data_IF_262239873036
#
_entry.id   IF_262239873036
#
_cell.length_a   1.000
_cell.length_b   1.000
_cell.length_c   1.000
_cell.angle_alpha   90.00
_cell.angle_beta   90.00
_cell.angle_gamma   90.00
#
_symmetry.space_group_name_H-M   'P 1'
#
loop_
_entity.id
_entity.type
_entity.pdbx_description
1 polymer ?
#
# COMPACT_ATOMS: atom_id res chain seq x y z
N UNK A 1 76.32 16.89 -29.45
CA UNK A 1 75.68 16.24 -28.56
C UNK A 1 74.71 17.17 -28.23
N UNK A 2 74.47 18.04 -28.56
CA UNK A 2 73.38 18.95 -27.56
C UNK A 2 72.40 19.27 -28.66
N UNK A 3 72.38 19.22 -30.27
CA UNK A 3 70.64 19.02 -30.97
C UNK A 3 70.81 17.48 -30.84
N UNK A 4 71.12 16.92 -30.55
CA UNK A 4 70.53 15.31 -30.68
C UNK A 4 69.90 15.14 -29.67
N UNK A 5 70.31 15.49 -27.48
CA UNK A 5 69.48 15.58 -27.41
C UNK A 5 68.07 16.52 -27.23
N UNK A 6 68.00 17.54 -27.92
CA UNK A 6 67.05 18.07 -28.06
C UNK A 6 66.11 17.84 -28.74
N UNK A 7 66.48 16.74 -29.88
CA UNK A 7 65.84 15.83 -31.14
C UNK A 7 64.58 14.94 -29.78
N UNK A 8 65.39 14.08 -29.13
CA UNK A 8 64.93 13.23 -28.28
C UNK A 8 64.18 13.28 -27.73
N UNK A 9 64.28 14.82 -26.86
CA UNK A 9 63.37 15.49 -25.70
C UNK A 9 62.08 15.98 -26.39
N UNK A 10 62.46 16.28 -27.41
CA UNK A 10 60.97 16.67 -28.48
C UNK A 10 60.37 15.47 -29.02
N UNK A 11 60.94 14.73 -29.26
CA UNK A 11 60.04 13.55 -29.43
C UNK A 11 59.46 12.77 -28.69
N UNK A 12 60.31 12.86 -27.63
CA UNK A 12 59.70 12.15 -25.80
C UNK A 12 58.59 13.01 -25.67
N UNK A 13 58.64 14.16 -25.77
CA UNK A 13 57.43 15.12 -25.08
C UNK A 13 56.61 14.63 -26.45
N UNK A 14 56.67 14.57 -27.44
CA UNK A 14 56.06 14.94 -28.51
C UNK A 14 54.68 13.10 -28.41
N UNK A 15 55.61 12.05 -28.13
CA UNK A 15 55.14 10.69 -27.75
C UNK A 15 53.96 11.10 -26.36
N UNK A 16 54.93 11.57 -25.41
CA UNK A 16 54.55 11.77 -24.23
C UNK A 16 53.05 12.47 -24.03
N UNK A 17 52.90 13.47 -25.04
CA UNK A 17 51.81 14.79 -25.62
C UNK A 17 50.49 13.63 -26.57
N UNK A 18 51.24 13.00 -27.23
CA UNK A 18 50.26 12.19 -27.73
C UNK A 18 49.51 10.80 -27.15
N UNK A 19 50.19 10.27 -26.24
CA UNK A 19 49.80 9.50 -25.06
C UNK A 19 48.94 9.67 -24.02
N UNK A 20 48.59 11.19 -23.39
CA UNK A 20 47.51 11.67 -23.39
C UNK A 20 46.23 11.12 -23.98
N UNK A 21 45.79 10.18 -23.35
CA UNK A 21 44.45 9.61 -23.42
C UNK A 21 43.53 10.52 -24.64
N UNK A 22 43.42 9.42 -25.47
CA UNK A 22 42.23 9.80 -26.22
C UNK A 22 40.95 8.77 -25.26
N UNK A 23 40.87 9.82 -24.95
CA UNK A 23 39.25 9.34 -23.80
C UNK A 23 38.38 9.30 -25.07
N UNK A 24 37.98 7.97 -24.93
CA UNK A 24 37.02 7.84 -26.08
C UNK A 24 35.79 8.19 -25.62
N UNK A 25 35.16 9.54 -26.14
CA UNK A 25 34.44 10.55 -25.95
C UNK A 25 33.18 9.57 -27.15
N UNK A 26 32.37 9.37 -26.81
CA UNK A 26 31.01 9.70 -27.78
C UNK A 26 30.94 8.16 -28.65
N UNK A 27 31.15 7.53 -27.88
CA UNK A 27 30.49 5.84 -28.54
C UNK A 27 29.80 5.17 -28.17
N UNK A 28 28.79 4.19 -28.66
CA UNK A 28 28.19 3.30 -27.84
C UNK A 28 28.91 1.79 -27.53
N UNK A 29 29.14 1.95 -26.39
CA UNK A 29 29.60 1.30 -25.52
C UNK A 29 29.33 0.19 -24.62
N UNK A 30 28.88 -1.33 -24.97
CA UNK A 30 28.22 -2.44 -24.42
C UNK A 30 28.38 -2.42 -22.81
N UNK A 31 28.16 -2.37 -21.76
CA UNK A 31 28.23 -2.91 -20.75
C UNK A 31 27.72 -4.75 -20.28
N UNK A 32 28.59 -5.30 -20.31
CA UNK A 32 27.89 -6.93 -19.92
C UNK A 32 28.39 -6.98 -18.11
N UNK A 33 27.84 -6.92 -17.47
CA UNK A 33 27.72 -7.76 -16.09
C UNK A 33 26.61 -8.59 -16.06
N UNK A 34 27.13 -9.77 -16.00
CA UNK A 34 26.66 -10.86 -15.39
C UNK A 34 26.35 -11.16 -14.04
N UNK A 35 24.73 -10.77 -13.34
CA UNK A 35 24.68 -11.34 -11.96
C UNK A 35 24.38 -12.92 -12.22
N UNK A 36 24.71 -13.61 -11.19
CA UNK A 36 24.41 -14.95 -10.85
C UNK A 36 23.22 -15.29 -10.96
N UNK A 37 22.25 -15.69 -11.86
CA UNK A 37 21.12 -15.34 -12.12
C UNK A 37 20.63 -14.94 -13.15
N UNK A 38 20.52 -15.94 -14.32
CA UNK A 38 18.41 -16.26 -15.35
C UNK A 38 18.60 -14.96 -16.25
N UNK A 39 19.26 -14.00 -16.41
CA UNK A 39 18.85 -12.74 -17.27
C UNK A 39 20.57 -11.66 -17.89
N UNK A 40 21.09 -12.13 -18.69
CA UNK A 40 22.00 -11.81 -19.32
C UNK A 40 21.94 -10.74 -20.62
N UNK A 41 21.96 -9.29 -20.47
CA UNK A 41 21.85 -8.62 -21.26
C UNK A 41 22.63 -7.53 -21.22
N UNK A 42 23.30 -6.90 -22.42
CA UNK A 42 24.23 -6.23 -22.54
C UNK A 42 23.69 -4.39 -23.02
N UNK A 43 23.97 -3.25 -22.71
CA UNK A 43 23.89 -2.50 -23.30
C UNK A 43 24.48 -1.19 -23.52
N UNK A 44 24.41 -0.72 -24.79
CA UNK A 44 25.24 0.40 -25.59
C UNK A 44 25.00 1.67 -25.67
N UNK A 45 25.53 2.34 -25.58
CA UNK A 45 24.91 4.32 -26.16
C UNK A 45 24.93 4.88 -24.84
N UNK A 46 25.25 6.05 -24.88
CA UNK A 46 25.34 7.55 -23.95
C UNK A 46 26.00 7.39 -22.89
N UNK A 47 25.97 8.95 -22.80
CA UNK A 47 26.63 8.62 -21.32
C UNK A 47 25.24 8.76 -20.25
N UNK A 48 25.60 8.19 -19.16
CA UNK A 48 24.97 7.85 -17.74
C UNK A 48 25.71 8.69 -16.75
N UNK A 49 24.96 8.98 -15.62
CA UNK A 49 25.17 9.45 -14.22
C UNK A 49 23.96 8.26 -13.50
N UNK A 50 24.93 7.74 -12.36
CA UNK A 50 24.46 6.77 -11.92
C UNK A 50 24.91 7.31 -10.50
N UNK A 51 23.54 7.76 -9.88
CA UNK A 51 23.58 8.50 -8.36
C UNK A 51 23.41 7.52 -7.15
N UNK A 52 24.46 6.44 -6.72
CA UNK A 52 23.57 5.77 -5.91
C UNK A 52 24.69 4.36 -5.94
N UNK A 53 25.03 3.55 -4.45
CA UNK A 53 25.75 2.62 -4.40
C UNK A 53 25.06 1.00 -4.65
N UNK A 54 25.58 0.42 -5.42
CA UNK A 54 24.74 -0.75 -6.21
C UNK A 54 25.68 -1.74 -5.43
N UNK A 55 24.93 -2.48 -3.92
CA UNK A 55 25.45 -3.11 -3.33
C UNK A 55 26.54 -2.38 -2.33
N UNK A 56 26.70 -2.93 -0.52
CA UNK A 56 27.19 -2.46 0.82
C UNK A 56 28.14 -0.95 0.49
N UNK A 57 27.74 -0.15 1.88
CA UNK A 57 28.28 1.11 1.53
C UNK A 57 29.72 1.21 1.55
N UNK A 58 30.40 0.95 0.64
CA UNK A 58 31.82 1.61 0.37
C UNK A 58 32.25 2.07 -0.97
N UNK A 59 31.63 3.05 -1.29
CA UNK A 59 31.99 4.33 -2.24
C UNK A 59 31.45 5.31 -2.39
N UNK A 60 31.76 6.52 -1.78
CA UNK A 60 30.75 8.24 -1.88
C UNK A 60 30.98 8.33 -2.95
N UNK A 61 30.04 7.84 -4.25
CA UNK A 61 30.39 9.62 -5.53
C UNK A 61 28.87 9.29 -5.91
N UNK A 62 28.54 10.09 -6.17
CA UNK A 62 27.09 10.56 -6.93
C UNK A 62 27.12 11.22 -8.22
N UNK A 63 26.23 10.90 -9.06
CA UNK A 63 25.82 10.97 -10.78
C UNK A 63 24.42 11.39 -10.74
N UNK A 64 24.49 12.79 -11.39
CA UNK A 64 23.23 13.55 -12.43
C UNK A 64 23.54 13.37 -13.63
N UNK A 65 21.94 13.60 -14.26
CA UNK A 65 22.01 14.25 -15.68
C UNK A 65 21.03 13.34 -16.82
N UNK A 66 19.78 12.76 -16.28
CA UNK A 66 18.87 12.60 -17.49
C UNK A 66 17.47 12.20 -16.87
N UNK A 67 16.34 12.05 -17.37
CA UNK A 67 14.91 10.98 -17.23
C UNK A 67 15.46 10.10 -17.53
N UNK A 68 14.94 9.43 -16.88
CA UNK A 68 14.96 7.54 -16.64
C UNK A 68 13.65 6.99 -16.60
N UNK A 69 13.21 6.13 -17.12
CA UNK A 69 12.19 4.83 -16.98
C UNK A 69 13.20 3.61 -16.39
N UNK A 70 12.51 3.23 -15.20
CA UNK A 70 12.48 2.01 -14.79
C UNK A 70 11.76 1.11 -15.18
N UNK A 71 11.86 0.09 -15.63
CA UNK A 71 10.84 -1.15 -15.94
C UNK A 71 11.60 -2.03 -15.18
N UNK A 72 12.37 -2.64 -14.25
CA UNK A 72 12.55 -4.03 -13.29
C UNK A 72 14.38 -3.66 -13.14
N UNK A 73 14.31 -4.48 -11.97
CA UNK A 73 15.93 -4.73 -11.25
C UNK A 73 16.61 -4.45 -10.37
N UNK A 74 15.58 -3.55 -9.61
CA UNK A 74 16.54 -3.04 -8.01
C UNK A 74 15.97 -4.01 -6.93
N UNK A 75 16.47 -4.30 -6.09
CA UNK A 75 15.59 -5.06 -5.01
C UNK A 75 16.00 -3.78 -4.04
N UNK A 76 14.91 -2.49 -3.87
CA UNK A 76 14.43 -1.36 -3.42
C UNK A 76 15.20 -1.11 -2.07
N UNK A 77 16.98 -1.01 -1.46
CA UNK A 77 17.05 -0.23 -0.65
C UNK A 77 16.05 0.80 -0.32
N UNK A 78 14.65 0.77 0.13
CA UNK A 78 13.34 1.03 0.38
C UNK A 78 12.72 2.62 -0.74
N UNK A 79 13.26 2.33 -1.80
CA UNK A 79 12.32 3.91 -2.65
C UNK A 79 10.76 3.51 -2.41
N UNK A 80 9.99 4.29 -1.71
CA UNK A 80 8.61 4.49 -1.46
C UNK A 80 7.92 3.80 -2.67
N UNK A 81 7.93 2.78 -3.09
CA UNK A 81 7.27 1.95 -3.82
C UNK A 81 7.44 0.75 -3.04
N UNK A 82 7.45 1.25 -1.70
CA UNK A 82 6.10 -0.30 -1.23
C UNK A 82 4.92 -0.01 -1.76
N UNK A 83 4.10 -1.52 -1.92
CA UNK A 83 2.42 -1.22 -2.70
C UNK A 83 2.45 -0.32 -1.00
N UNK A 84 1.55 0.69 -0.73
CA UNK A 84 1.31 1.20 0.01
C UNK A 84 0.42 0.14 0.68
N UNK A 85 1.18 -0.40 1.78
CA UNK A 85 0.86 -1.57 2.19
C UNK A 85 0.03 -1.29 3.60
N UNK A 86 -1.57 -0.88 3.11
CA UNK A 86 -2.17 0.13 3.79
C UNK A 86 -3.03 -1.36 5.00
N UNK A 87 -2.26 -0.70 6.09
CA UNK A 87 -2.72 -1.37 7.52
C UNK A 87 -3.82 -1.43 7.57
N UNK A 88 -4.49 -2.69 8.05
CA UNK A 88 -5.90 -2.10 8.18
C UNK A 88 -6.15 -1.09 9.50
N UNK A 89 -7.31 -0.25 9.57
CA UNK A 89 -7.86 0.89 10.71
C UNK A 89 -6.46 1.75 11.28
N UNK A 90 -5.70 2.02 9.76
CA UNK A 90 -4.88 3.51 9.73
C UNK A 90 -6.10 4.19 9.62
N UNK A 91 -5.92 5.29 10.43
CA UNK A 91 -7.09 6.33 10.80
C UNK A 91 -6.35 7.58 10.23
N UNK A 92 -5.10 7.58 10.78
CA UNK A 92 -4.49 9.06 9.88
C UNK A 92 -3.50 8.83 9.60
N UNK A 93 -3.14 7.67 8.60
CA UNK A 93 -2.61 8.08 7.44
C UNK A 93 -1.05 7.78 7.54
N UNK A 94 -0.63 7.46 8.52
CA UNK A 94 0.18 6.86 9.30
C UNK A 94 1.25 5.85 8.68
N UNK A 95 0.49 4.32 8.06
CA UNK A 95 0.38 3.42 7.68
C UNK A 95 0.60 2.42 8.70
N UNK A 96 0.31 2.62 9.87
CA UNK A 96 -0.04 1.71 11.31
C UNK A 96 -1.50 1.44 11.39
N UNK A 97 -1.73 0.01 11.79
CA UNK A 97 -2.61 0.27 12.56
C UNK A 97 -3.35 1.01 13.79
N UNK A 98 -4.29 2.07 14.28
CA UNK A 98 -4.77 2.45 14.99
C UNK A 98 -4.95 1.46 15.88
N UNK A 99 -5.68 2.14 17.56
CA UNK A 99 -6.75 1.10 18.12
C UNK A 99 -7.62 2.64 18.24
N UNK A 100 -8.77 1.56 18.09
CA UNK A 100 -10.23 1.79 17.99
C UNK A 100 -11.08 0.97 18.58
N UNK A 101 -12.19 1.84 18.97
CA UNK A 101 -13.39 1.23 19.76
C UNK A 101 -15.07 1.65 18.99
N UNK A 102 -15.96 1.28 19.15
CA UNK A 102 -17.37 1.75 18.78
C UNK A 102 -17.92 1.32 19.99
N UNK A 103 -18.54 1.96 20.70
CA UNK A 103 -19.36 2.52 21.90
C UNK A 103 -21.32 2.40 21.35
N UNK A 104 -21.90 0.96 21.63
CA UNK A 104 -23.35 1.39 20.46
C UNK A 104 -24.21 2.02 21.05
N UNK A 105 -24.27 2.25 22.11
CA UNK A 105 -25.38 2.73 22.70
C UNK A 105 -25.39 4.45 22.34
N UNK A 106 -24.52 5.35 22.29
CA UNK A 106 -24.22 6.19 22.13
C UNK A 106 -23.78 6.22 20.61
N UNK A 107 -23.64 5.81 19.96
CA UNK A 107 -22.50 5.61 18.46
C UNK A 107 -21.59 5.86 18.54
N UNK A 108 -20.70 5.93 19.23
CA UNK A 108 -19.23 6.53 19.52
C UNK A 108 -18.39 6.04 19.27
N UNK A 109 -17.50 6.24 18.11
CA UNK A 109 -16.32 5.69 17.79
C UNK A 109 -15.04 6.36 18.48
N UNK A 110 -14.17 6.12 18.87
CA UNK A 110 -12.90 6.55 19.67
C UNK A 110 -11.66 5.86 18.78
N UNK A 111 -10.53 7.16 18.37
CA UNK A 111 -9.61 6.34 17.85
C UNK A 111 -7.85 6.92 18.53
N UNK A 112 -7.64 6.03 18.79
CA UNK A 112 -6.01 6.23 19.19
C UNK A 112 -4.76 6.27 18.45
N UNK A 113 -4.43 7.58 17.89
CA UNK A 113 -3.54 7.26 16.35
C UNK A 113 -2.04 6.34 17.22
N UNK A 114 -1.59 6.06 16.12
CA UNK A 114 -0.42 5.03 17.00
C UNK A 114 0.84 6.07 16.80
N UNK A 115 0.42 7.27 15.98
CA UNK A 115 1.53 8.24 15.34
C UNK A 115 1.83 8.99 16.07
N UNK A 116 1.40 9.37 17.28
CA UNK A 116 1.40 10.67 18.55
C UNK A 116 0.48 10.38 19.89
N UNK A 117 -0.11 9.33 19.89
CA UNK A 117 -1.09 8.62 20.63
C UNK A 117 -2.23 9.76 20.83
N UNK A 118 -2.37 11.11 19.98
CA UNK A 118 -3.62 11.30 19.70
C UNK A 118 -4.96 11.06 19.85
N UNK A 119 -6.21 11.70 20.41
CA UNK A 119 -7.58 10.84 20.34
C UNK A 119 -7.86 11.74 19.48
N UNK A 120 -9.14 10.97 18.63
CA UNK A 120 -10.47 11.36 17.73
C UNK A 120 -11.44 10.94 18.19
N UNK A 121 -12.53 11.38 18.45
CA UNK A 121 -14.02 10.48 18.88
C UNK A 121 -14.70 11.36 17.83
N UNK A 122 -16.17 10.47 17.49
CA UNK A 122 -17.34 11.10 16.76
C UNK A 122 -18.41 10.21 17.03
N UNK A 123 -19.43 10.93 16.92
CA UNK A 123 -21.01 9.79 17.31
C UNK A 123 -21.29 10.01 15.49
N UNK A 124 -21.55 8.57 14.76
CA UNK A 124 -22.00 8.35 13.87
C UNK A 124 -22.35 7.20 13.37
N UNK A 125 -23.79 6.87 13.68
CA UNK A 125 -24.41 5.55 13.70
C UNK A 125 -25.02 5.06 15.02
N UNK A 126 -25.75 4.42 14.89
CA UNK A 126 -26.67 3.58 16.17
C UNK A 126 -25.92 2.05 16.59
N UNK A 127 -26.52 1.65 17.50
CA UNK A 127 -26.80 0.21 18.39
C UNK A 127 -26.66 -0.97 17.47
N UNK A 128 -27.83 -0.90 16.53
CA UNK A 128 -28.29 -1.74 15.76
C UNK A 128 -27.08 -2.03 14.44
N UNK A 129 -26.32 -1.40 14.47
CA UNK A 129 -25.46 -0.71 12.95
C UNK A 129 -24.39 -1.76 12.93
N UNK A 130 -23.86 -2.55 12.36
CA UNK A 130 -22.78 -2.90 11.93
C UNK A 130 -21.71 -2.02 11.25
N UNK A 131 -20.55 -1.84 12.13
CA UNK A 131 -18.98 -0.88 11.76
C UNK A 131 -18.62 -1.60 10.92
N UNK A 132 -17.85 -0.96 10.01
CA UNK A 132 -17.37 -1.19 8.48
C UNK A 132 -16.24 -0.22 8.30
N UNK A 133 -15.45 -0.31 9.25
CA UNK A 133 -14.39 0.96 8.90
C UNK A 133 -13.33 0.60 7.92
N UNK A 134 -13.40 1.27 6.61
CA UNK A 134 -12.07 0.69 5.51
C UNK A 134 -11.74 2.34 4.68
N UNK A 135 -10.90 2.55 4.19
CA UNK A 135 -10.39 3.15 2.64
C UNK A 135 -11.97 3.32 1.65
N UNK A 136 -12.99 3.95 1.64
CA UNK A 136 -13.46 3.88 0.69
C UNK A 136 -13.66 5.32 -0.28
N UNK A 137 -12.72 5.58 -0.18
CA UNK A 137 -12.55 7.12 -0.81
C UNK A 137 -10.99 6.93 -1.58
N UNK A 138 -10.37 6.27 -1.09
CA UNK A 138 -8.76 6.00 -1.52
C UNK A 138 -8.24 7.09 -1.34
N UNK A 139 -8.43 7.54 -0.17
CA UNK A 139 -7.30 8.51 0.31
C UNK A 139 -6.07 7.85 1.12
N UNK A 140 -6.14 6.91 1.18
CA UNK A 140 -5.18 6.29 2.40
C UNK A 140 -4.72 6.29 3.30
N UNK A 141 -6.41 6.38 4.06
CA UNK A 141 -7.25 6.38 5.33
C UNK A 141 -8.49 5.56 5.87
N UNK A 142 -8.49 4.91 6.31
CA UNK A 142 -9.53 4.17 6.92
C UNK A 142 -10.52 5.40 7.52
N UNK A 143 -11.85 5.24 6.43
CA UNK A 143 -12.96 5.67 6.89
C UNK A 143 -13.84 5.18 7.96
N UNK A 144 -14.82 5.99 8.13
CA UNK A 144 -15.46 5.62 9.53
C UNK A 144 -16.81 5.21 8.66
N UNK A 145 -17.59 4.16 9.37
CA UNK A 145 -18.37 3.20 8.40
C UNK A 145 -19.24 2.42 9.03
N UNK A 146 -20.57 2.50 8.51
CA UNK A 146 -21.27 1.22 9.00
C UNK A 146 -22.36 0.57 8.01
N UNK A 147 -23.12 -0.26 7.78
CA UNK A 147 -24.00 -0.94 7.32
C UNK A 147 -25.21 -1.13 8.22
N UNK A 148 -26.28 -1.01 7.19
CA UNK A 148 -27.72 -0.91 8.56
C UNK A 148 -28.64 -1.75 7.90
N UNK A 149 -28.46 -2.67 9.13
CA UNK A 149 -29.31 -3.73 8.45
C UNK A 149 -30.77 -4.05 8.39
N UNK A 150 -31.07 -2.81 8.87
CA UNK A 150 -32.73 -2.75 8.71
C UNK A 150 -33.18 -2.27 7.74
N UNK A 151 -32.04 -1.97 6.75
CA UNK A 151 -32.32 -0.75 5.51
C UNK A 151 -31.69 -1.17 4.64
N UNK A 152 -30.49 -1.89 4.29
CA UNK A 152 -29.55 -2.49 3.38
C UNK A 152 -28.44 -1.21 3.23
N UNK A 153 -28.25 0.21 3.79
CA UNK A 153 -27.80 1.33 3.60
C UNK A 153 -26.35 1.28 4.06
N UNK A 154 -25.62 1.61 3.47
CA UNK A 154 -24.14 1.94 3.88
C UNK A 154 -24.21 3.56 4.49
N UNK A 155 -23.53 3.96 5.16
CA UNK A 155 -22.85 5.24 5.39
C UNK A 155 -21.51 5.21 5.79
N UNK A 156 -20.87 6.23 5.12
CA UNK A 156 -19.41 6.61 5.18
C UNK A 156 -19.07 7.72 5.62
N UNK A 157 -18.50 7.42 6.47
CA UNK A 157 -17.86 9.02 7.45
C UNK A 157 -16.78 9.38 6.54
N UNK A 158 -16.13 10.40 5.79
CA UNK A 158 -14.99 10.24 5.47
C UNK A 158 -14.17 10.84 5.53
N UNK A 159 -12.68 10.49 5.59
CA UNK A 159 -11.50 10.65 6.48
C UNK A 159 -10.84 12.61 6.42
N UNK A 160 -11.26 12.72 4.52
CA UNK A 160 -10.25 13.60 4.32
C UNK A 160 -10.94 15.23 5.19
N UNK A 161 -12.49 15.44 4.67
CA UNK A 161 -13.12 16.05 5.63
C UNK A 161 -14.17 15.80 6.48
N UNK A 162 -14.79 15.05 7.13
CA UNK A 162 -16.09 14.41 8.09
C UNK A 162 -17.43 14.31 7.54
N UNK A 163 -17.38 15.10 5.82
CA UNK A 163 -18.77 15.12 5.81
C UNK A 163 -19.21 13.33 5.05
N UNK A 164 -20.78 12.98 5.06
CA UNK A 164 -20.76 11.64 4.93
C UNK A 164 -21.87 11.29 3.82
N UNK A 165 -21.53 10.23 3.34
CA UNK A 165 -22.22 9.99 2.22
C UNK A 165 -23.16 8.20 2.38
N UNK A 166 -24.15 7.82 1.95
CA UNK A 166 -24.50 7.00 2.00
C UNK A 166 -25.53 6.31 0.68
N UNK A 167 -25.57 4.60 0.64
CA UNK A 167 -25.65 4.19 -0.63
C UNK A 167 -26.28 2.89 -0.59
N UNK A 168 -27.25 2.29 -1.23
CA UNK A 168 -28.15 1.07 -0.57
C UNK A 168 -27.18 0.01 -1.59
N UNK A 169 -26.93 -1.18 -0.56
CA UNK A 169 -26.28 -2.28 -1.14
C UNK A 169 -25.69 -3.67 -0.35
N UNK A 170 -26.98 -4.43 -0.99
CA UNK A 170 -27.27 -5.75 0.16
C UNK A 170 -28.68 -5.69 0.89
N UNK A 171 -29.41 -6.94 1.49
CA UNK A 171 -30.47 -7.30 2.21
C UNK A 171 -30.52 -7.34 3.44
N UNK A 172 -31.75 -7.38 4.55
CA UNK A 172 -31.52 -7.83 5.23
C UNK A 172 -31.07 -9.33 5.56
N UNK A 173 -30.07 -9.43 6.53
CA UNK A 173 -29.65 -10.46 6.60
C UNK A 173 -28.70 -10.98 6.67
N UNK A 174 -28.40 -10.04 5.59
CA UNK A 174 -26.96 -10.06 4.79
C UNK A 174 -25.88 -9.81 5.59
N UNK A 175 -24.19 -10.26 5.60
CA UNK A 175 -23.52 -10.09 6.57
C UNK A 175 -21.97 -8.68 5.84
N UNK A 176 -21.90 -7.80 6.19
CA UNK A 176 -21.05 -6.78 5.44
C UNK A 176 -19.75 -7.76 5.30
N UNK A 177 -19.14 -6.97 4.51
CA UNK A 177 -17.82 -7.93 3.84
C UNK A 177 -16.49 -7.03 3.10
N UNK A 178 -16.83 -5.40 3.11
CA UNK A 178 -16.00 -4.92 2.23
C UNK A 178 -14.45 -4.92 2.35
N UNK A 179 -13.92 -5.08 1.28
CA UNK A 179 -12.56 -4.99 1.18
C UNK A 179 -12.58 -4.47 -0.63
N UNK A 180 -10.74 -4.39 -0.68
CA UNK A 180 -10.60 -3.93 -2.23
C UNK A 180 -10.98 -5.01 -2.57
N UNK A 181 -11.35 -5.24 -3.76
CA UNK A 181 -11.50 -7.09 -4.46
C UNK A 181 -10.82 -6.81 -5.90
N UNK A 182 -10.91 -5.32 -6.54
CA UNK A 182 -10.77 -5.24 -7.79
C UNK A 182 -8.91 -5.07 -8.21
N UNK A 183 -8.15 -4.18 -6.91
CA UNK A 183 -7.18 -3.76 -6.75
C UNK A 183 -6.81 -2.28 -6.98
N UNK A 184 -8.31 -1.63 -7.23
CA UNK A 184 -7.86 0.05 -7.50
C UNK A 184 -7.34 0.87 -6.52
N UNK A 185 -7.41 0.18 -5.03
CA UNK A 185 -6.77 0.79 -3.76
C UNK A 185 -8.16 1.37 -3.08
N UNK A 186 -9.26 1.23 -3.21
CA UNK A 186 -10.60 0.96 -2.75
C UNK A 186 -11.46 0.35 -1.94
N UNK A 187 -11.64 0.40 -0.94
CA UNK A 187 -12.78 -0.81 -0.65
C UNK A 187 -14.33 -0.61 -1.04
N UNK A 188 -14.28 -1.60 -1.83
CA UNK A 188 -16.01 -2.16 -2.30
C UNK A 188 -16.67 -2.22 -1.57
N UNK A 189 -17.76 -1.99 -1.80
CA UNK A 189 -19.32 -2.70 -0.75
C UNK A 189 -19.36 -4.26 -1.35
N UNK A 190 -19.38 -5.02 -0.27
CA UNK A 190 -19.54 -6.24 -0.42
C UNK A 190 -20.50 -7.22 0.77
N UNK A 191 -21.41 -7.94 0.14
CA UNK A 191 -22.09 -9.07 1.43
C UNK A 191 -22.10 -10.08 0.98
N UNK A 192 -21.70 -11.34 2.15
CA UNK A 192 -22.59 -12.34 2.13
C UNK A 192 -23.85 -12.86 2.47
N UNK A 193 -24.49 -13.30 2.09
CA UNK A 193 -25.61 -13.90 1.99
C UNK A 193 -25.53 -15.39 2.41
N UNK A 194 -25.90 -15.52 3.69
CA UNK A 194 -25.76 -17.20 4.62
C UNK A 194 -26.71 -17.36 3.64
N UNK A 195 -27.98 -17.02 3.53
CA UNK A 195 -29.19 -18.32 3.21
C UNK A 195 -28.86 -18.67 2.27
N UNK A 196 -28.00 -18.27 1.09
CA UNK A 196 -27.51 -18.98 -0.46
C UNK A 196 -25.38 -19.15 -0.32
N UNK A 197 -25.49 -18.98 0.41
CA UNK A 197 -23.78 -19.34 0.54
C UNK A 197 -23.42 -17.97 -0.44
N UNK A 198 -23.71 -17.10 -1.13
CA UNK A 198 -23.20 -15.93 -1.96
C UNK A 198 -22.92 -15.03 -1.48
N UNK A 199 -21.49 -14.72 -2.36
CA UNK A 199 -21.18 -13.18 -2.13
C UNK A 199 -22.11 -12.13 -3.63
N UNK A 200 -22.20 -11.16 -2.53
CA UNK A 200 -21.95 -9.86 -3.94
C UNK A 200 -21.56 -8.82 -3.04
N UNK A 201 -20.69 -8.39 -4.71
CA UNK A 201 -19.57 -7.74 -4.46
C UNK A 201 -20.02 -6.53 -5.44
N UNK A 202 -20.31 -5.04 -5.39
CA UNK A 202 -20.30 -4.04 -5.98
C UNK A 202 -18.73 -3.35 -6.33
N UNK A 203 -17.98 -3.47 -7.18
CA UNK A 203 -16.72 -3.34 -7.35
C UNK A 203 -16.73 -1.51 -8.11
N UNK A 204 -15.49 -0.88 -7.68
CA UNK A 204 -15.29 0.48 -7.98
C UNK A 204 -14.41 0.38 -9.28
N UNK A 205 -13.97 0.75 -10.36
CA UNK A 205 -15.22 0.77 -11.61
C UNK A 205 -15.47 -0.28 -11.96
N UNK A 206 -16.12 -1.30 -11.66
CA UNK A 206 -16.74 -2.65 -12.19
C UNK A 206 -18.17 -2.72 -11.70
N UNK A 207 -18.99 -3.63 -12.87
CA UNK A 207 -20.37 -4.01 -12.68
C UNK A 207 -20.33 -4.95 -11.53
N UNK A 208 -21.40 -5.44 -10.81
CA UNK A 208 -21.31 -6.71 -9.75
C UNK A 208 -20.94 -7.99 -9.97
N UNK A 209 -20.53 -8.31 -8.87
CA UNK A 209 -20.11 -9.96 -9.03
C UNK A 209 -20.42 -10.15 -8.14
N UNK A 210 -21.33 -11.37 -8.89
CA UNK A 210 -22.35 -12.38 -7.84
C UNK A 210 -21.70 -13.59 -7.95
N UNK A 211 -20.87 -14.61 -6.58
CA UNK A 211 -20.38 -15.47 -6.33
C UNK A 211 -20.76 -17.07 -5.72
N UNK A 212 -21.15 -17.93 -5.77
CA UNK A 212 -21.11 -18.84 -4.59
C UNK A 212 -19.82 -19.38 -4.41
N UNK A 213 -19.58 -19.15 -3.05
CA UNK A 213 -18.95 -19.44 -2.58
C UNK A 213 -18.84 -19.77 -0.73
N UNK A 214 -18.48 -21.15 0.13
CA UNK A 214 -18.65 -21.49 1.20
C UNK A 214 -19.88 -22.17 1.64
N UNK A 215 -20.47 -21.91 2.55
CA UNK A 215 -21.81 -22.65 3.18
C UNK A 215 -22.16 -21.71 4.57
N UNK A 216 -23.95 -21.89 4.29
CA UNK A 216 -24.60 -21.30 5.11
C UNK A 216 -24.27 -20.97 6.41
N UNK A 217 -23.56 -21.63 6.72
CA UNK A 217 -23.25 -21.18 8.43
C UNK A 217 -21.62 -20.68 8.58
N UNK A 218 -20.89 -20.48 7.50
CA UNK A 218 -19.69 -19.88 7.26
C UNK A 218 -19.86 -18.33 7.95
N UNK A 219 -19.15 -17.77 7.99
CA UNK A 219 -18.53 -16.02 8.40
C UNK A 219 -17.81 -15.33 7.13
N UNK A 220 -17.86 -14.87 7.25
CA UNK A 220 -16.74 -13.70 5.85
C UNK A 220 -15.64 -13.23 7.14
N UNK A 221 -14.48 -13.71 6.70
CA UNK A 221 -13.47 -13.54 7.54
C UNK A 221 -12.90 -11.88 7.70
N UNK A 222 -13.43 -10.88 6.67
CA UNK A 222 -13.40 -9.76 6.85
C UNK A 222 -14.53 -9.02 7.87
N UNK A 223 -15.08 -9.67 8.98
CA UNK A 223 -16.46 -9.81 10.05
C UNK A 223 -15.59 -8.53 11.18
N UNK A 224 -16.16 -7.92 11.21
CA UNK A 224 -15.64 -7.21 12.49
C UNK A 224 -16.66 -7.93 13.38
N UNK A 225 -16.56 -8.61 13.87
CA UNK A 225 -17.50 -9.09 14.82
C UNK A 225 -17.76 -8.31 15.84
N UNK A 226 -18.82 -7.83 16.10
CA UNK A 226 -19.57 -7.23 17.16
C UNK A 226 -19.45 -8.73 18.44
N UNK A 227 -19.05 -8.70 19.33
CA UNK A 227 -18.96 -9.72 20.25
C UNK A 227 -20.44 -9.91 21.08
N UNK A 228 -20.87 -10.56 20.63
CA UNK A 228 -22.83 -10.66 21.64
C UNK A 228 -21.83 -11.52 22.89
N UNK A 229 -22.01 -10.74 23.79
CA UNK A 229 -21.41 -11.09 25.04
C UNK A 229 -22.44 -12.29 25.55
N UNK A 230 -21.79 -14.00 25.50
CA UNK A 230 -22.32 -14.17 26.19
C UNK A 230 -22.64 -14.37 27.46
N UNK A 231 -24.29 -14.62 27.54
CA UNK A 231 -24.91 -14.19 28.84
C UNK A 231 -24.23 -15.31 29.76
N UNK A 232 -23.31 -14.60 30.46
CA UNK A 232 -23.08 -15.59 32.20
C UNK A 232 -24.57 -15.72 33.03
N UNK A 233 -25.48 -16.65 32.93
CA UNK A 233 -26.18 -16.90 33.89
C UNK A 233 -24.88 -17.76 34.87
N UNK A 234 -24.46 -16.74 35.87
CA UNK A 234 -24.29 -17.55 37.23
C UNK A 234 -25.03 -17.00 37.89
N UNK A 235 -26.14 -18.09 37.68
CA UNK A 235 -27.14 -18.32 39.25
C UNK A 235 -26.30 -19.48 40.47
N UNK A 236 -25.07 -18.86 40.56
CA UNK A 236 -24.64 -20.00 41.86
C UNK A 236 -25.41 -19.65 43.08
N UNK A 237 -26.11 -20.37 43.48
CA UNK A 237 -27.31 -20.67 44.80
C UNK A 237 -25.87 -20.83 45.38
N UNK A 238 -25.73 -20.05 46.83
CA UNK A 238 -24.69 -20.46 47.98
C UNK A 238 -25.70 -21.31 49.42
N UNK A 239 -25.93 -22.45 49.19
CA UNK A 239 -26.47 -23.09 50.56
C UNK A 239 -25.90 -22.59 51.47
N UNK A 240 -26.69 -22.72 52.94
CA UNK A 240 -26.55 -22.20 54.18
C UNK A 240 -25.06 -22.22 54.65
#
# INVERSE_FOLDING_TARGET
>A
MKKLSLIIACLVLTVLVVSVARSQSGGSFTITKSVIGGGGGRTAGGAFTLDGTMGEAVAGTTSTGGSFNLTSGFWGGGGNNAANVRSPFDFDGDSKTDISIFRPGPGEWWVLNSSNGGNFATQFGASTDKIVPVDFTGDGKTDVAYWRPSTGFWFVLRSEDFTFYGFPFGANGDVPAPADYDGDGKADAAVFRPSTATWYISPSPGGPTIQAFGIPTDLPVLRITTATARPTSLSGVRPA
#
